data_IF_510247668516
#
_entry.id   IF_510247668516
#
_cell.length_a   1.000
_cell.length_b   1.000
_cell.length_c   1.000
_cell.angle_alpha   90.00
_cell.angle_beta   90.00
_cell.angle_gamma   90.00
#
_symmetry.space_group_name_H-M   'P 1'
#
loop_
_entity.id
_entity.type
_entity.pdbx_description
1 polymer ?
#
# COMPACT_ATOMS: atom_id res chain seq x y z
N UNK A 1 -23.94 -14.46 -1.69
CA UNK A 1 -22.57 -13.95 -3.12
C UNK A 1 -21.84 -12.72 -2.62
N UNK A 2 -20.24 -13.75 -2.68
CA UNK A 2 -19.57 -12.67 -2.33
C UNK A 2 -19.60 -11.24 -3.55
N UNK A 3 -20.25 -10.19 -3.10
CA UNK A 3 -20.32 -9.16 -3.89
C UNK A 3 -18.77 -8.09 -4.34
N UNK A 4 -18.43 -8.29 -4.85
CA UNK A 4 -17.00 -6.44 -4.90
C UNK A 4 -17.78 -5.58 -5.04
N UNK A 5 -17.33 -4.82 -4.64
CA UNK A 5 -17.27 -3.33 -4.86
C UNK A 5 -16.58 -2.43 -5.20
N UNK A 6 -16.37 -1.62 -6.41
CA UNK A 6 -15.68 -0.63 -6.86
C UNK A 6 -14.98 0.20 -5.52
N UNK A 7 -14.06 1.08 -5.26
CA UNK A 7 -13.36 1.32 -4.13
C UNK A 7 -12.50 2.57 -5.07
N UNK A 8 -12.35 3.41 -4.42
CA UNK A 8 -11.25 4.81 -4.74
C UNK A 8 -11.10 4.85 -3.55
N UNK A 9 -9.05 5.30 -3.35
CA UNK A 9 -8.67 5.75 -2.58
C UNK A 9 -9.07 7.32 -2.52
N UNK A 10 -9.71 7.60 -1.26
CA UNK A 10 -9.75 8.82 -1.04
C UNK A 10 -9.14 9.37 0.43
N UNK A 11 -8.13 9.89 0.74
CA UNK A 11 -7.29 10.05 1.68
C UNK A 11 -8.05 11.63 2.34
N UNK A 12 -8.10 11.59 3.65
CA UNK A 12 -8.32 12.84 4.05
C UNK A 12 -7.37 14.09 4.65
N UNK A 13 -7.73 15.06 3.82
CA UNK A 13 -6.47 16.58 3.83
C UNK A 13 -5.98 16.51 5.28
N UNK A 14 -7.13 16.20 6.36
CA UNK A 14 -6.92 16.91 7.65
C UNK A 14 -5.83 16.15 8.17
N UNK A 15 -6.44 14.32 7.74
CA UNK A 15 -5.00 13.15 8.24
C UNK A 15 -4.13 13.35 7.67
N UNK A 16 -3.50 13.88 6.59
CA UNK A 16 -2.43 14.18 5.47
C UNK A 16 -2.09 15.57 6.04
N UNK A 17 -2.69 16.24 7.09
CA UNK A 17 -2.22 17.89 7.41
C UNK A 17 -1.40 17.25 9.00
N UNK A 18 -2.08 16.57 9.32
CA UNK A 18 -1.97 15.96 10.68
C UNK A 18 -0.70 15.29 10.79
N UNK A 19 -0.41 14.35 9.59
CA UNK A 19 0.47 13.27 9.08
C UNK A 19 1.90 14.18 8.88
N UNK A 20 1.51 15.13 8.57
CA UNK A 20 3.00 16.33 7.90
C UNK A 20 3.42 16.64 8.60
N UNK A 21 2.97 17.21 10.24
CA UNK A 21 2.69 18.36 11.11
C UNK A 21 3.29 16.94 12.58
N UNK A 22 3.20 16.36 12.53
CA UNK A 22 3.66 15.10 13.43
C UNK A 22 5.23 14.72 12.86
N UNK A 23 5.60 14.45 11.32
CA UNK A 23 6.40 13.94 10.99
C UNK A 23 7.15 14.98 11.02
N UNK A 24 6.90 16.74 10.90
CA UNK A 24 7.76 17.20 10.80
C UNK A 24 8.14 17.55 12.13
N UNK A 25 7.79 17.61 13.10
CA UNK A 25 8.25 17.67 14.69
C UNK A 25 8.44 16.66 15.69
N UNK A 26 8.62 15.47 14.64
CA UNK A 26 9.38 14.54 15.22
C UNK A 26 10.62 14.84 15.99
N UNK A 27 11.21 13.88 16.83
CA UNK A 27 12.13 13.88 18.05
C UNK A 27 13.08 13.29 17.46
N UNK A 28 14.32 13.55 17.03
CA UNK A 28 15.46 12.46 16.86
C UNK A 28 15.95 11.98 17.96
N UNK A 29 16.79 11.04 17.91
CA UNK A 29 17.27 10.32 18.66
C UNK A 29 19.01 10.57 18.52
N UNK A 30 19.71 10.29 19.40
CA UNK A 30 20.99 10.14 19.53
C UNK A 30 21.80 8.84 18.89
N UNK A 31 22.79 9.12 17.96
CA UNK A 31 23.52 7.52 18.02
C UNK A 31 24.55 7.27 18.68
N UNK A 32 24.47 5.97 19.18
CA UNK A 32 25.35 5.41 19.64
C UNK A 32 26.76 5.34 19.22
N UNK A 33 27.77 5.14 20.16
CA UNK A 33 29.19 5.28 19.59
C UNK A 33 29.29 3.53 19.04
N UNK A 34 28.75 3.40 18.36
CA UNK A 34 29.09 1.84 16.97
C UNK A 34 28.94 2.69 16.31
N UNK A 35 29.21 1.36 14.70
CA UNK A 35 29.26 1.46 13.59
C UNK A 35 27.69 1.93 12.83
N UNK A 36 27.59 2.79 11.55
CA UNK A 36 25.87 2.72 10.91
C UNK A 36 25.64 1.45 11.00
N UNK A 37 24.32 1.18 11.40
CA UNK A 37 23.40 0.56 10.55
C UNK A 37 23.60 -0.89 11.71
N UNK A 38 24.21 -0.61 12.75
CA UNK A 38 24.92 -1.52 13.74
C UNK A 38 23.56 -1.94 14.59
N UNK A 39 22.69 -0.79 15.14
CA UNK A 39 21.49 -0.94 16.30
C UNK A 39 20.47 -0.36 15.54
N UNK A 40 20.04 -0.13 14.18
CA UNK A 40 19.26 0.04 13.13
C UNK A 40 19.28 0.97 12.63
N UNK A 41 18.39 2.13 12.21
CA UNK A 41 18.91 3.68 10.95
C UNK A 41 19.08 4.36 11.38
N UNK A 42 20.84 4.71 11.50
CA UNK A 42 21.35 6.55 11.57
C UNK A 42 20.31 7.41 12.10
N UNK A 43 20.38 8.45 12.86
CA UNK A 43 19.65 9.54 13.31
C UNK A 43 19.41 10.38 11.80
N UNK A 44 20.67 10.25 11.82
CA UNK A 44 20.77 11.26 9.82
C UNK A 44 19.87 11.24 8.89
N UNK A 45 19.91 9.44 8.95
CA UNK A 45 18.88 8.82 7.71
C UNK A 45 17.60 8.38 8.18
N UNK A 46 16.94 8.66 9.62
CA UNK A 46 15.76 9.29 9.90
C UNK A 46 15.08 10.49 9.32
N UNK A 47 16.25 11.19 9.80
CA UNK A 47 16.17 12.78 9.89
C UNK A 47 15.72 13.12 8.35
N UNK A 48 16.66 12.84 7.69
CA UNK A 48 16.51 12.94 6.01
C UNK A 48 15.71 12.45 5.51
N UNK A 49 14.82 11.42 5.66
CA UNK A 49 13.39 10.93 5.41
C UNK A 49 12.40 11.72 5.98
N UNK A 50 12.54 11.73 7.38
CA UNK A 50 11.67 12.86 7.82
C UNK A 50 10.94 13.71 7.27
N UNK A 51 12.55 15.07 6.84
CA UNK A 51 12.27 16.25 6.15
C UNK A 51 11.38 15.95 4.62
N UNK A 52 12.14 14.80 4.30
CA UNK A 52 11.64 14.50 2.60
C UNK A 52 10.28 14.11 2.61
N UNK A 53 9.88 13.50 3.73
CA UNK A 53 8.35 12.88 3.76
C UNK A 53 7.30 14.74 4.29
N UNK A 54 8.03 15.49 4.96
CA UNK A 54 6.95 16.44 5.37
C UNK A 54 7.36 17.74 4.16
N UNK A 55 8.10 17.88 3.57
CA UNK A 55 8.11 18.95 3.01
C UNK A 55 7.92 18.58 0.98
N UNK A 56 8.35 17.28 0.61
CA UNK A 56 8.34 16.79 -0.51
C UNK A 56 7.53 15.79 -0.84
N UNK A 57 7.04 14.87 -0.18
CA UNK A 57 6.55 13.65 -0.45
C UNK A 57 4.75 14.13 -1.00
N UNK A 58 4.47 13.91 -2.00
CA UNK A 58 3.31 14.22 -2.50
C UNK A 58 2.76 13.35 -2.52
N UNK A 59 1.24 12.90 -1.30
CA UNK A 59 0.55 11.72 -1.15
C UNK A 59 -0.60 11.73 -2.15
N UNK A 60 -0.95 13.22 -2.74
CA UNK A 60 -2.20 13.24 -3.53
C UNK A 60 -1.86 12.84 -4.81
N UNK A 61 -0.15 13.19 -5.52
CA UNK A 61 -0.23 12.04 -6.17
C UNK A 61 0.03 11.22 -6.51
N UNK A 62 -0.13 10.45 -5.66
CA UNK A 62 -0.06 9.03 -5.42
C UNK A 62 -1.24 8.44 -5.83
N UNK A 63 -2.14 9.08 -4.34
CA UNK A 63 -3.83 8.68 -4.40
C UNK A 63 -4.25 8.85 -5.74
N UNK A 64 -4.43 10.21 -6.58
CA UNK A 64 -4.56 9.97 -8.11
C UNK A 64 -3.57 8.98 -8.87
N UNK A 65 -2.39 8.78 -8.71
CA UNK A 65 -1.97 7.69 -10.07
C UNK A 65 -2.34 5.87 -9.45
N UNK A 66 -2.69 6.03 -8.10
CA UNK A 66 -2.98 4.36 -7.42
C UNK A 66 -4.44 4.43 -8.33
N UNK A 67 -5.37 4.84 -7.81
CA UNK A 67 -6.58 5.19 -8.79
C UNK A 67 -6.95 5.24 -10.26
N UNK A 68 -5.96 5.70 -10.66
CA UNK A 68 -5.95 5.58 -12.35
C UNK A 68 -5.83 4.11 -12.95
N UNK A 69 -4.09 3.89 -12.12
CA UNK A 69 -3.35 2.62 -12.87
C UNK A 69 -4.38 1.15 -12.21
N UNK A 70 -4.82 1.49 -11.10
CA UNK A 70 -5.67 -0.04 -10.98
C UNK A 70 -6.81 -0.05 -10.73
N UNK A 71 -7.53 -1.34 -10.64
CA UNK A 71 -9.01 -1.77 -10.22
C UNK A 71 -8.98 -1.61 -9.24
N UNK A 72 -9.23 -1.21 -8.17
CA UNK A 72 -9.70 -1.12 -7.08
C UNK A 72 -10.81 -1.39 -6.05
N UNK A 73 -11.05 -2.66 -5.17
CA UNK A 73 -12.47 -3.18 -4.86
C UNK A 73 -12.10 -4.11 -3.33
N UNK A 74 -13.54 -3.45 -2.51
CA UNK A 74 -13.47 -4.00 -1.60
C UNK A 74 -14.22 -5.43 -1.55
N UNK A 75 -14.80 -6.27 -0.22
CA UNK A 75 -15.93 -7.31 -0.36
C UNK A 75 -15.90 -7.57 1.13
N UNK A 76 -17.10 -7.98 1.83
CA UNK A 76 -16.98 -8.86 2.92
C UNK A 76 -17.29 -10.02 2.82
N UNK A 77 -16.23 -10.49 3.26
CA UNK A 77 -15.93 -11.93 3.51
C UNK A 77 -16.54 -12.50 5.08
N UNK A 78 -17.59 -13.55 4.93
CA UNK A 78 -17.89 -14.16 6.04
C UNK A 78 -17.13 -14.97 6.79
N UNK A 79 -17.10 -15.11 8.20
CA UNK A 79 -16.03 -15.79 8.91
C UNK A 79 -15.65 -16.98 8.22
N UNK A 80 -14.48 -17.72 8.04
CA UNK A 80 -14.00 -18.75 7.80
C UNK A 80 -14.52 -20.19 8.71
N UNK A 81 -15.05 -21.12 8.03
CA UNK A 81 -15.25 -22.16 9.43
C UNK A 81 -15.80 -21.89 10.67
N UNK A 82 -15.80 -22.39 11.39
CA UNK A 82 -16.17 -22.54 12.82
C UNK A 82 -15.58 -21.64 13.68
N UNK A 83 -13.95 -21.78 13.46
CA UNK A 83 -13.22 -20.70 14.67
C UNK A 83 -13.23 -19.33 14.72
N UNK A 84 -13.95 -18.91 13.80
CA UNK A 84 -13.86 -17.47 13.42
C UNK A 84 -15.56 -16.70 13.18
N UNK A 85 -15.80 -15.64 14.13
CA UNK A 85 -17.19 -15.39 14.57
C UNK A 85 -17.63 -14.22 13.79
N UNK A 86 -16.73 -13.32 13.31
CA UNK A 86 -16.49 -12.06 12.78
C UNK A 86 -16.59 -12.23 11.13
N UNK A 87 -17.40 -11.06 10.48
CA UNK A 87 -17.06 -11.08 8.78
C UNK A 87 -16.10 -10.31 9.08
N UNK A 88 -14.97 -10.18 7.76
CA UNK A 88 -14.17 -9.29 7.34
C UNK A 88 -14.52 -8.72 5.96
N UNK A 89 -14.27 -6.98 6.46
CA UNK A 89 -14.05 -6.32 5.40
C UNK A 89 -12.33 -6.36 4.22
N UNK A 90 -12.44 -6.80 3.35
CA UNK A 90 -11.15 -6.99 2.82
C UNK A 90 -10.97 -5.76 1.40
N UNK A 91 -9.63 -5.23 1.30
CA UNK A 91 -9.58 -4.53 -0.33
C UNK A 91 -8.90 -5.28 -0.80
N UNK A 92 -8.53 -5.18 -2.02
CA UNK A 92 -7.94 -5.59 -2.73
C UNK A 92 -8.06 -5.29 -4.54
N UNK A 93 -6.70 -5.25 -5.15
CA UNK A 93 -6.83 -4.88 -6.51
C UNK A 93 -7.11 -6.19 -7.51
N UNK A 94 -7.96 -5.85 -8.25
CA UNK A 94 -8.06 -6.94 -9.51
C UNK A 94 -8.31 -6.50 -10.87
N UNK A 95 -7.18 -6.77 -11.35
CA UNK A 95 -7.36 -6.52 -13.09
C UNK A 95 -7.61 -7.74 -14.01
N UNK A 96 -8.68 -7.26 -14.77
CA UNK A 96 -9.17 -9.14 -15.44
C UNK A 96 -8.28 -8.59 -17.11
N UNK A 97 -7.96 -9.73 -16.99
CA UNK A 97 -7.63 -10.28 -18.63
C UNK A 97 -8.99 -9.84 -19.49
N UNK A 98 -8.80 -9.96 -20.62
CA UNK A 98 -9.37 -9.77 -21.76
C UNK A 98 -9.59 -11.20 -22.25
N UNK A 99 -8.52 -12.38 -22.26
CA UNK A 99 -8.90 -13.00 -22.98
C UNK A 99 -9.78 -13.95 -21.72
N UNK A 100 -10.36 -14.85 -22.58
CA UNK A 100 -11.04 -15.88 -21.60
C UNK A 100 -10.95 -17.11 -21.01
N UNK A 101 -9.63 -17.62 -21.40
CA UNK A 101 -8.86 -18.37 -20.86
C UNK A 101 -7.97 -18.19 -19.83
N UNK A 102 -7.83 -16.71 -19.75
CA UNK A 102 -6.86 -16.44 -18.37
C UNK A 102 -6.70 -17.11 -17.48
N UNK A 103 -5.40 -17.24 -17.03
CA UNK A 103 -5.12 -18.23 -15.18
C UNK A 103 -5.84 -17.19 -14.11
N UNK A 104 -6.39 -17.57 -13.81
CA UNK A 104 -6.72 -16.60 -12.68
C UNK A 104 -5.39 -16.79 -11.75
N UNK A 105 -4.90 -15.36 -11.16
CA UNK A 105 -3.26 -15.63 -10.34
C UNK A 105 -3.93 -14.50 -9.26
N UNK A 106 -3.33 -15.14 -7.71
CA UNK A 106 -3.64 -14.78 -6.54
C UNK A 106 -2.11 -14.16 -6.10
N UNK A 107 -1.54 -12.94 -5.87
CA UNK A 107 -0.79 -12.49 -4.92
C UNK A 107 -1.17 -11.93 -3.77
N UNK A 108 -0.45 -12.78 -2.77
CA UNK A 108 0.05 -12.33 -1.61
C UNK A 108 1.13 -11.54 -0.68
N UNK A 109 0.38 -10.35 -0.80
CA UNK A 109 1.72 -10.09 -0.08
C UNK A 109 2.36 -10.22 1.35
N UNK A 110 3.12 -9.71 1.77
CA UNK A 110 3.41 -10.14 3.52
C UNK A 110 4.05 -8.55 4.02
N UNK A 111 3.86 -9.17 5.51
CA UNK A 111 4.46 -8.28 6.16
C UNK A 111 6.07 -8.03 6.11
N UNK A 112 6.28 -6.49 6.12
CA UNK A 112 5.99 -5.55 6.24
C UNK A 112 5.62 -4.53 4.72
N UNK A 113 5.53 -5.04 3.97
CA UNK A 113 4.73 -4.78 2.56
C UNK A 113 3.03 -4.44 2.42
N UNK A 114 2.50 -3.78 1.27
CA UNK A 114 1.60 -4.12 1.03
C UNK A 114 1.35 -4.65 -0.64
N UNK A 115 -0.53 -4.53 -0.80
CA UNK A 115 -0.02 -5.17 -2.59
C UNK A 115 0.49 -3.95 -3.93
N UNK A 116 1.01 -3.23 -2.81
CA UNK A 116 2.03 -1.94 -4.05
C UNK A 116 3.05 -3.01 -3.87
N UNK A 117 3.73 -3.59 -3.36
CA UNK A 117 4.64 -4.42 -3.83
C UNK A 117 5.13 -4.82 -5.16
N UNK A 118 3.71 -5.21 -5.74
CA UNK A 118 3.80 -5.48 -7.20
C UNK A 118 3.07 -4.31 -8.37
N UNK A 119 3.03 -3.12 -8.11
CA UNK A 119 2.55 -2.26 -8.56
C UNK A 119 3.10 -2.26 -10.46
N UNK A 120 4.29 -2.46 -10.02
CA UNK A 120 5.11 -2.52 -11.78
C UNK A 120 4.76 -3.76 -12.07
N UNK A 121 4.23 -4.65 -12.23
CA UNK A 121 3.70 -6.07 -12.61
C UNK A 121 2.32 -5.89 -12.99
N UNK A 122 1.55 -5.86 -11.88
CA UNK A 122 0.05 -6.00 -12.05
C UNK A 122 -0.40 -5.32 -13.25
N UNK A 123 -0.38 -4.15 -14.11
CA UNK A 123 -0.56 -3.65 -15.11
C UNK A 123 -0.34 -4.62 -16.29
N UNK A 124 0.97 -5.44 -16.54
CA UNK A 124 1.48 -5.83 -17.33
C UNK A 124 0.41 -7.59 -17.50
N UNK A 125 0.65 -8.14 -16.38
CA UNK A 125 -0.12 -9.47 -16.31
C UNK A 125 -1.37 -10.09 -16.65
N UNK A 126 -2.99 -8.61 -17.50
CA UNK A 126 -4.12 -8.81 -17.94
C UNK A 126 -3.55 -8.47 -19.71
N UNK A 127 -2.18 -8.30 -19.48
CA UNK A 127 -1.99 -7.98 -21.13
C UNK A 127 -0.97 -8.51 -21.62
N UNK A 128 -0.99 -9.99 -21.63
CA UNK A 128 0.85 -10.50 -22.26
C UNK A 128 1.16 -10.40 -23.12
N UNK A 129 1.98 -9.77 -23.20
CA UNK A 129 2.66 -9.21 -24.84
C UNK A 129 2.63 -10.98 -25.17
N UNK A 130 2.41 -10.72 -26.82
CA UNK A 130 2.48 -12.28 -27.31
C UNK A 130 3.97 -12.86 -27.48
N UNK A 131 4.37 -13.65 -26.97
CA UNK A 131 5.54 -14.53 -27.31
C UNK A 131 5.50 -14.73 -28.60
#
# INVERSE_FOLDING_TARGET
MYKPWPYEIDIDLAFLEQTSSRVANFRSTADIAAPAWFDGPPSSNISTIAAYWSEKYDRLSDQKRLNEEFDHYTTTVPPPGDDYTDSLDIYFIHQRSEKSDAIPFLMLHRWPFTSLEWEKVIPELPKPSMA
#
